data_IF_651732842123
#
_entry.id   IF_651732842123
#
_cell.length_a   1.000
_cell.length_b   1.000
_cell.length_c   1.000
_cell.angle_alpha   90.00
_cell.angle_beta   90.00
_cell.angle_gamma   90.00
#
_symmetry.space_group_name_H-M   'P 1'
#
loop_
_entity.id
_entity.type
_entity.pdbx_description
1 polymer ?
#
# COMPACT_ATOMS: atom_id res chain seq x y z
N UNK A 1 -9.85 -26.05 -8.50
CA UNK A 1 -10.24 -24.91 -7.60
C UNK A 1 -10.99 -23.57 -8.22
N UNK A 2 -11.35 -22.62 -8.00
CA UNK A 2 -11.38 -21.79 -8.99
C UNK A 2 -10.35 -20.88 -8.47
N UNK A 3 -9.37 -20.32 -9.20
CA UNK A 3 -8.11 -19.27 -8.75
C UNK A 3 -8.83 -18.07 -8.91
N UNK A 4 -10.04 -17.93 -9.14
CA UNK A 4 -10.27 -16.20 -8.44
C UNK A 4 -11.16 -16.40 -7.28
N UNK A 5 -10.88 -17.24 -6.32
CA UNK A 5 -12.01 -17.47 -5.10
C UNK A 5 -11.65 -16.75 -4.07
N UNK A 6 -10.09 -16.13 -4.01
CA UNK A 6 -9.86 -14.92 -3.23
C UNK A 6 -9.23 -13.65 -3.48
N UNK A 7 -9.78 -13.46 -4.98
CA UNK A 7 -8.90 -12.04 -5.42
C UNK A 7 -9.50 -11.14 -5.08
N UNK A 8 -8.94 -10.03 -5.22
CA UNK A 8 -9.42 -8.52 -5.01
C UNK A 8 -10.49 -8.25 -6.58
N UNK A 9 -10.98 -7.36 -6.64
CA UNK A 9 -11.37 -6.84 -7.93
C UNK A 9 -10.51 -5.98 -8.47
N UNK A 10 -9.82 -5.32 -7.73
CA UNK A 10 -8.17 -4.44 -8.41
C UNK A 10 -7.25 -5.62 -9.08
N UNK A 11 -6.94 -6.41 -8.48
CA UNK A 11 -6.34 -7.46 -8.84
C UNK A 11 -6.55 -8.07 -10.13
N UNK A 12 -7.60 -8.26 -9.95
CA UNK A 12 -8.23 -9.47 -11.25
C UNK A 12 -8.75 -7.87 -12.79
N UNK A 13 -8.56 -6.69 -12.16
CA UNK A 13 -8.61 -5.68 -13.39
C UNK A 13 -6.98 -5.65 -14.09
N UNK A 14 -6.10 -6.09 -13.30
CA UNK A 14 -4.66 -5.86 -13.82
C UNK A 14 -4.31 -6.94 -14.96
N UNK A 15 -4.62 -8.43 -14.33
CA UNK A 15 -4.71 -8.98 -14.94
C UNK A 15 -5.51 -8.97 -16.12
N UNK A 16 -6.30 -8.33 -16.39
CA UNK A 16 -7.33 -8.50 -17.35
C UNK A 16 -6.88 -7.69 -18.51
N UNK A 17 -6.08 -6.71 -18.44
CA UNK A 17 -5.21 -5.63 -18.96
C UNK A 17 -3.94 -6.38 -19.55
N UNK A 18 -3.19 -6.77 -18.54
CA UNK A 18 -2.25 -7.84 -18.52
C UNK A 18 -2.37 -8.84 -20.09
N UNK A 19 -2.97 -9.32 -20.15
CA UNK A 19 -3.99 -10.52 -20.86
C UNK A 19 -4.33 -9.40 -22.48
N UNK A 20 -4.34 -8.21 -22.42
CA UNK A 20 -4.61 -7.58 -23.88
C UNK A 20 -5.69 -6.83 -23.42
N UNK A 21 -6.78 -7.67 -22.64
CA UNK A 21 -8.37 -6.68 -22.64
C UNK A 21 -8.33 -5.33 -22.23
N UNK A 22 -9.51 -4.67 -22.36
CA UNK A 22 -9.45 -3.54 -21.75
C UNK A 22 -10.47 -3.47 -20.89
N UNK A 23 -9.74 -3.38 -19.18
CA UNK A 23 -10.54 -3.52 -17.98
C UNK A 23 -11.24 -2.17 -17.71
N UNK A 24 -12.34 -1.67 -17.09
CA UNK A 24 -12.63 -0.56 -16.79
C UNK A 24 -13.40 -0.59 -15.17
N UNK A 25 -13.65 0.54 -14.31
CA UNK A 25 -13.75 0.17 -13.11
C UNK A 25 -15.53 0.12 -13.15
N UNK A 26 -15.85 0.07 -13.73
CA UNK A 26 -17.46 -0.28 -14.26
C UNK A 26 -17.95 -1.93 -14.31
N UNK A 27 -16.89 -2.69 -14.97
CA UNK A 27 -17.24 -3.82 -15.20
C UNK A 27 -16.88 -4.26 -13.84
N UNK A 28 -18.24 -5.53 -13.76
CA UNK A 28 -18.32 -6.24 -12.79
C UNK A 28 -17.28 -7.39 -12.42
N UNK A 29 -17.18 -7.90 -11.09
CA UNK A 29 -16.15 -8.90 -11.21
C UNK A 29 -16.14 -10.33 -11.75
N UNK A 30 -17.50 -10.47 -12.04
CA UNK A 30 -18.09 -11.58 -13.37
C UNK A 30 -18.04 -10.64 -14.67
N UNK A 31 -17.89 -9.94 -15.07
CA UNK A 31 -17.40 -9.11 -16.37
C UNK A 31 -15.60 -9.59 -16.44
N UNK A 32 -14.88 -8.85 -15.37
CA UNK A 32 -13.30 -9.69 -15.61
C UNK A 32 -13.22 -10.66 -15.76
N UNK A 33 -13.95 -11.87 -15.16
CA UNK A 33 -13.60 -13.39 -15.07
C UNK A 33 -14.11 -13.78 -16.30
N UNK A 34 -15.26 -13.27 -16.76
CA UNK A 34 -15.83 -13.70 -18.14
C UNK A 34 -14.19 -13.23 -19.37
N UNK A 35 -14.03 -11.79 -19.19
CA UNK A 35 -13.28 -11.33 -19.95
C UNK A 35 -11.59 -11.76 -20.28
N UNK A 36 -11.35 -12.40 -19.03
CA UNK A 36 -10.35 -13.31 -18.74
C UNK A 36 -10.49 -14.62 -19.29
N UNK A 37 -11.23 -15.37 -19.15
CA UNK A 37 -11.45 -16.58 -19.84
C UNK A 37 -11.75 -16.94 -21.63
N UNK A 38 -12.01 -15.90 -21.67
CA UNK A 38 -12.55 -15.47 -23.08
C UNK A 38 -11.04 -14.76 -24.05
N UNK A 39 -10.33 -14.85 -23.10
CA UNK A 39 -8.87 -14.51 -23.79
C UNK A 39 -8.32 -15.66 -24.49
N UNK A 40 -7.41 -15.25 -25.54
CA UNK A 40 -7.36 -15.85 -26.31
C UNK A 40 -5.22 -17.00 -26.03
N UNK A 41 -4.94 -15.81 -25.11
CA UNK A 41 -3.88 -15.98 -24.69
C UNK A 41 -3.94 -16.27 -22.89
N UNK A 42 -4.81 -16.40 -22.78
CA UNK A 42 -5.45 -17.06 -20.90
C UNK A 42 -4.76 -18.47 -20.93
N UNK A 43 -3.80 -18.76 -19.86
CA UNK A 43 -3.18 -20.34 -19.54
C UNK A 43 -3.40 -19.61 -17.57
N UNK A 44 -3.78 -20.94 -18.00
CA UNK A 44 -4.41 -21.39 -16.04
C UNK A 44 -3.20 -21.24 -14.95
N UNK A 45 -2.07 -21.70 -15.98
CA UNK A 45 -0.69 -21.71 -14.69
C UNK A 45 -0.50 -20.34 -14.92
N UNK A 46 -0.13 -19.71 -16.02
CA UNK A 46 0.60 -18.50 -16.36
C UNK A 46 -0.50 -17.51 -15.65
N UNK A 47 -1.67 -17.22 -16.04
CA UNK A 47 -2.51 -16.24 -15.07
C UNK A 47 -2.47 -16.35 -13.22
N UNK A 48 -2.12 -17.91 -12.92
CA UNK A 48 -2.46 -18.20 -11.46
C UNK A 48 -0.57 -17.58 -10.91
N UNK A 49 0.52 -17.49 -11.82
CA UNK A 49 1.74 -17.15 -11.47
C UNK A 49 1.25 -15.34 -11.50
N UNK A 50 1.23 -14.26 -12.53
CA UNK A 50 0.57 -13.29 -13.01
C UNK A 50 0.39 -12.91 -11.78
N UNK A 51 -0.44 -13.40 -11.13
CA UNK A 51 -1.62 -12.98 -10.33
C UNK A 51 -1.20 -13.27 -9.14
N UNK A 52 0.11 -14.00 -8.44
CA UNK A 52 0.45 -13.73 -7.63
C UNK A 52 1.32 -13.29 -7.52
N UNK A 53 1.97 -12.38 -8.53
CA UNK A 53 3.01 -11.48 -8.30
C UNK A 53 2.27 -10.35 -8.37
N UNK A 54 1.11 -10.12 -8.67
CA UNK A 54 0.32 -8.51 -8.67
C UNK A 54 -0.32 -8.68 -7.19
N UNK A 55 -0.51 -10.05 -6.25
CA UNK A 55 -0.78 -9.95 -5.22
C UNK A 55 0.34 -9.85 -4.35
N UNK A 56 1.60 -10.11 -4.70
CA UNK A 56 2.80 -9.57 -3.47
C UNK A 56 3.11 -8.41 -3.63
N UNK A 57 3.30 -7.87 -5.14
CA UNK A 57 3.93 -6.53 -5.41
C UNK A 57 3.00 -5.53 -4.52
N UNK A 58 2.02 -5.58 -4.41
CA UNK A 58 0.41 -4.66 -3.65
C UNK A 58 0.56 -5.42 -2.10
N UNK A 59 0.68 -6.68 -1.72
CA UNK A 59 1.28 -6.72 -0.25
C UNK A 59 2.37 -6.01 0.12
N UNK A 60 4.00 -6.25 -0.69
CA UNK A 60 4.99 -5.29 -0.22
C UNK A 60 5.03 -3.71 -0.72
N UNK A 61 3.63 -3.17 -1.21
CA UNK A 61 3.71 -1.52 -1.30
C UNK A 61 2.75 -1.98 0.11
N UNK A 62 1.96 -2.19 0.53
CA UNK A 62 1.09 -2.07 2.13
C UNK A 62 1.78 -2.21 2.84
N UNK A 63 2.72 -2.92 2.92
CA UNK A 63 4.07 -3.33 4.46
C UNK A 63 5.13 -1.97 3.67
N UNK A 64 5.40 -1.64 2.76
CA UNK A 64 6.26 -0.44 2.92
C UNK A 64 5.41 1.05 3.50
N UNK A 65 4.15 1.22 2.70
CA UNK A 65 3.69 2.08 3.75
C UNK A 65 3.62 2.50 4.52
N UNK A 66 2.92 1.04 5.18
CA UNK A 66 3.31 0.60 7.04
C UNK A 66 4.20 1.15 7.48
N UNK A 67 5.14 0.54 7.13
CA UNK A 67 6.89 0.78 7.52
C UNK A 67 7.19 2.55 7.75
N UNK A 68 6.55 3.01 6.53
CA UNK A 68 6.86 4.13 6.51
C UNK A 68 6.55 5.28 7.61
N UNK A 69 5.17 4.57 7.13
CA UNK A 69 3.85 5.69 8.60
C UNK A 69 4.58 5.39 10.51
N UNK A 70 5.14 4.46 10.26
CA UNK A 70 5.97 3.89 11.58
C UNK A 70 6.88 5.05 11.59
N UNK A 71 7.83 5.22 10.58
CA UNK A 71 9.28 5.87 10.54
C UNK A 71 8.95 7.40 10.78
N UNK A 72 7.67 7.68 10.26
CA UNK A 72 7.34 9.25 10.28
C UNK A 72 6.62 9.18 11.46
N UNK A 73 6.17 8.73 12.18
CA UNK A 73 5.22 8.65 13.57
C UNK A 73 6.49 8.61 14.42
N UNK A 74 7.74 8.15 14.74
CA UNK A 74 8.96 8.34 14.92
C UNK A 74 9.42 9.29 14.90
N UNK A 75 9.96 9.51 14.10
CA UNK A 75 10.32 10.51 13.62
C UNK A 75 9.83 12.31 14.41
N UNK A 76 8.57 12.57 14.42
CA UNK A 76 7.54 13.45 14.69
C UNK A 76 7.42 13.36 16.40
N UNK A 77 7.61 11.75 17.03
CA UNK A 77 7.89 12.36 18.74
C UNK A 77 9.59 12.36 19.00
N UNK A 78 10.18 12.36 18.16
CA UNK A 78 11.30 12.40 18.76
C UNK A 78 11.77 13.98 18.26
N UNK A 79 11.17 14.58 17.72
CA UNK A 79 10.99 16.32 17.04
C UNK A 79 10.23 17.07 18.12
N UNK A 80 9.13 16.18 18.15
CA UNK A 80 8.18 17.20 19.66
C UNK A 80 9.26 16.67 20.92
N UNK A 81 9.75 16.12 21.34
CA UNK A 81 10.70 15.43 22.80
C UNK A 81 11.93 16.51 22.48
N UNK A 82 12.56 16.40 21.62
CA UNK A 82 13.19 17.38 21.32
C UNK A 82 13.35 19.16 21.22
N UNK A 83 11.97 19.43 20.90
CA UNK A 83 11.40 20.90 21.21
C UNK A 83 10.93 21.01 22.31
N UNK A 84 10.38 20.29 23.31
CA UNK A 84 9.98 20.14 24.81
C UNK A 84 10.97 20.33 25.59
N UNK A 85 12.36 19.43 25.45
CA UNK A 85 13.66 19.68 26.15
C UNK A 85 14.12 20.56 25.48
N UNK A 86 14.31 21.72 24.69
CA UNK A 86 14.34 22.98 24.22
C UNK A 86 13.61 23.92 24.77
N UNK A 87 12.23 23.81 25.01
CA UNK A 87 11.77 24.89 25.29
C UNK A 87 11.91 24.89 26.96
N UNK A 88 11.96 23.74 27.75
CA UNK A 88 12.22 23.51 29.15
C UNK A 88 14.26 24.39 29.54
N UNK A 89 14.95 24.23 28.74
CA UNK A 89 15.87 24.53 28.97
C UNK A 89 16.21 26.04 28.97
N UNK A 90 15.43 26.69 28.04
CA UNK A 90 15.11 27.91 27.61
C UNK A 90 14.48 28.67 28.79
N UNK A 91 13.23 27.94 29.30
CA UNK A 91 12.91 28.42 30.66
C UNK A 91 13.73 28.37 31.71
N UNK A 92 14.41 27.00 32.13
CA UNK A 92 15.40 27.08 32.73
C UNK A 92 16.90 28.34 32.81
N UNK A 93 17.01 28.94 31.97
CA UNK A 93 18.01 29.94 31.61
C UNK A 93 17.49 31.40 32.14
N UNK A 94 16.36 31.31 31.62
CA UNK A 94 15.35 32.89 31.49
C UNK A 94 15.13 33.01 33.33
N UNK A 95 15.01 31.74 33.96
CA UNK A 95 14.83 32.10 34.88
C UNK A 95 15.60 32.28 36.25
N UNK A 96 16.90 31.78 35.51
CA UNK A 96 18.09 32.44 36.64
C UNK A 96 18.57 33.79 36.42
N UNK A 97 18.75 34.41 35.01
CA UNK A 97 19.03 35.63 34.65
C UNK A 97 17.58 36.46 35.00
N UNK A 98 16.51 36.22 35.61
CA UNK A 98 15.42 37.12 36.07
C UNK A 98 16.17 37.61 37.65
N UNK A 99 16.88 36.81 38.34
CA UNK A 99 16.80 36.43 39.75
C UNK A 99 18.13 36.81 39.95
N UNK A 100 19.03 37.73 39.34
CA UNK A 100 20.56 37.88 39.50
C UNK A 100 20.06 39.73 39.31
#
# INVERSE_FOLDING_TARGET
MSIFAATRKCDLKILTEELGETANDSHKLKDLKNMIWASNEYDEESAKEWLNTIINERKEREENERRNEEILLEERKRKEEQEYERTEAKGRIRGTEAKG
#
